data_IF_759408689604
#
_entry.id   IF_759408689604
#
_cell.length_a   1.000
_cell.length_b   1.000
_cell.length_c   1.000
_cell.angle_alpha   90.00
_cell.angle_beta   90.00
_cell.angle_gamma   90.00
#
_symmetry.space_group_name_H-M   'P 1'
#
loop_
_entity.id
_entity.type
_entity.pdbx_description
1 polymer ?
#
# COMPACT_ATOMS: atom_id res chain seq x y z
N UNK A 1 -3.85 -22.73 3.21
CA UNK A 1 -3.38 -22.43 2.02
C UNK A 1 -2.33 -21.44 1.76
N UNK A 2 -1.22 -21.61 1.06
CA UNK A 2 -0.16 -20.54 1.29
C UNK A 2 -0.83 -19.53 0.61
N UNK A 3 -0.64 -18.63 1.11
CA UNK A 3 -1.24 -16.86 0.46
C UNK A 3 -0.27 -17.11 -0.66
N UNK A 4 -1.16 -16.45 -1.57
CA UNK A 4 -0.41 -15.95 -3.28
C UNK A 4 0.56 -15.27 -2.77
N UNK A 5 1.21 -14.59 -2.14
CA UNK A 5 1.87 -13.64 -1.73
C UNK A 5 3.21 -14.06 -2.45
N UNK A 6 3.44 -15.47 -2.56
CA UNK A 6 4.76 -16.20 -3.26
C UNK A 6 4.74 -16.32 -4.75
N UNK A 7 4.12 -15.85 -5.22
CA UNK A 7 3.50 -16.47 -6.58
C UNK A 7 3.73 -14.84 -7.18
N UNK A 8 3.99 -13.22 -6.52
CA UNK A 8 3.70 -12.80 -6.93
C UNK A 8 5.34 -12.35 -7.10
N UNK A 9 6.26 -11.60 -8.42
CA UNK A 9 7.42 -11.30 -8.26
C UNK A 9 7.62 -9.87 -7.81
N UNK A 10 7.40 -9.75 -6.48
CA UNK A 10 7.81 -8.32 -5.45
C UNK A 10 8.87 -7.47 -6.40
N UNK A 11 8.79 -6.39 -6.68
CA UNK A 11 9.61 -5.25 -6.94
C UNK A 11 9.62 -3.99 -6.39
N UNK A 12 10.43 -2.87 -5.47
CA UNK A 12 10.16 -2.20 -4.65
C UNK A 12 11.15 -0.86 -5.09
N UNK A 13 10.41 -0.06 -5.44
CA UNK A 13 11.20 1.16 -6.44
C UNK A 13 10.54 2.05 -5.39
N UNK A 14 12.05 2.70 -4.82
CA UNK A 14 12.02 3.89 -4.28
C UNK A 14 11.69 5.21 -5.17
N UNK A 15 10.79 6.20 -5.22
CA UNK A 15 10.89 7.40 -6.26
C UNK A 15 11.24 8.42 -5.07
N UNK A 16 12.40 9.17 -5.62
CA UNK A 16 12.85 10.88 -5.12
C UNK A 16 11.57 11.85 -5.45
N UNK A 17 10.86 12.20 -4.61
CA UNK A 17 9.85 13.48 -5.00
C UNK A 17 9.41 13.25 -3.74
N UNK A 18 8.84 14.34 -3.37
CA UNK A 18 8.37 14.99 -1.98
C UNK A 18 7.21 15.04 -1.90
N UNK A 19 6.43 14.00 -2.63
CA UNK A 19 5.03 13.69 -2.31
C UNK A 19 4.39 12.57 -1.58
N UNK A 20 3.62 12.54 -1.02
CA UNK A 20 3.05 11.66 0.07
C UNK A 20 2.90 10.73 -0.50
N UNK A 21 2.84 9.25 -0.94
CA UNK A 21 2.33 9.01 -1.36
C UNK A 21 3.28 7.00 -1.55
N UNK A 22 2.50 5.80 -0.85
CA UNK A 22 2.75 4.63 -1.66
C UNK A 22 2.18 3.97 -2.43
N UNK A 23 2.43 2.74 -3.31
CA UNK A 23 1.37 2.54 -4.20
C UNK A 23 1.97 0.89 -4.53
N UNK A 24 0.61 -0.21 -4.74
CA UNK A 24 1.61 -1.39 -5.16
C UNK A 24 0.21 -1.45 -6.79
N UNK A 25 0.86 -2.65 -7.45
CA UNK A 25 0.01 -2.61 -8.20
C UNK A 25 -0.20 -4.14 -8.68
N UNK A 26 -1.44 -4.76 -9.41
CA UNK A 26 -1.27 -6.52 -9.70
C UNK A 26 -0.23 -6.94 -10.33
N UNK A 27 0.32 -7.78 -9.32
CA UNK A 27 1.81 -8.74 -10.21
C UNK A 27 2.93 -8.19 -9.12
N UNK A 28 2.89 -7.68 -8.07
CA UNK A 28 3.70 -7.02 -7.46
C UNK A 28 4.87 -6.29 -7.11
N UNK A 29 4.83 -4.62 -8.38
CA UNK A 29 5.37 -3.77 -8.44
C UNK A 29 4.88 -2.61 -7.51
N UNK A 30 5.84 -2.50 -6.36
CA UNK A 30 5.36 -1.24 -5.75
C UNK A 30 6.51 -0.18 -5.89
N UNK A 31 5.85 0.94 -5.24
CA UNK A 31 6.50 2.24 -5.45
C UNK A 31 6.56 2.95 -3.89
N UNK A 32 7.60 3.34 -3.50
CA UNK A 32 7.58 4.32 -1.99
C UNK A 32 7.81 5.90 -2.11
N UNK A 33 7.38 6.94 -1.89
CA UNK A 33 7.88 8.06 -1.97
C UNK A 33 8.81 8.62 -0.80
N UNK A 34 9.74 9.15 -1.27
CA UNK A 34 10.65 9.55 -0.28
C UNK A 34 10.02 10.89 0.84
N UNK A 35 9.48 11.52 0.11
CA UNK A 35 8.60 12.87 0.38
C UNK A 35 7.57 12.14 1.90
N UNK A 36 7.16 11.05 1.62
CA UNK A 36 6.28 10.04 2.48
C UNK A 36 6.96 9.81 4.17
N UNK A 37 8.28 9.15 3.76
CA UNK A 37 9.23 9.27 4.52
C UNK A 37 9.43 10.47 5.13
N UNK A 38 10.46 11.14 4.29
CA UNK A 38 10.62 12.11 5.26
C UNK A 38 9.92 13.48 5.95
N UNK A 39 8.81 13.60 5.41
CA UNK A 39 7.99 14.25 6.02
C UNK A 39 7.25 13.88 7.42
N UNK A 40 6.70 12.78 7.19
CA UNK A 40 6.27 12.03 8.17
C UNK A 40 7.43 11.36 9.42
N UNK A 41 8.59 11.69 8.98
CA UNK A 41 9.99 10.38 9.69
C UNK A 41 9.11 9.62 10.24
N UNK A 42 9.05 8.58 8.80
CA UNK A 42 8.70 7.13 9.40
C UNK A 42 9.50 6.20 9.95
N UNK A 43 9.12 5.67 11.35
CA UNK A 43 9.90 4.28 11.34
C UNK A 43 9.99 3.81 10.74
N UNK A 44 11.07 2.06 10.83
CA UNK A 44 11.05 1.05 9.79
C UNK A 44 9.47 0.19 10.05
N UNK A 45 9.13 0.59 11.14
CA UNK A 45 7.85 -0.31 11.95
C UNK A 45 6.56 0.50 11.14
N UNK A 46 6.78 1.61 10.83
CA UNK A 46 5.83 2.65 10.33
C UNK A 46 5.58 2.31 8.65
N UNK A 47 6.99 2.13 8.21
CA UNK A 47 7.15 1.82 6.86
C UNK A 47 6.37 0.77 6.65
N UNK A 48 6.61 -0.18 7.40
CA UNK A 48 6.09 -1.71 7.25
C UNK A 48 4.80 -1.90 7.55
N UNK A 49 4.18 -0.65 8.12
CA UNK A 49 2.27 -0.14 8.56
C UNK A 49 1.84 -0.49 6.92
N UNK A 50 2.99 0.77 5.81
CA UNK A 50 2.51 1.42 4.64
C UNK A 50 2.77 0.15 3.56
N UNK A 51 3.16 -0.42 3.78
CA UNK A 51 4.10 -2.00 3.16
C UNK A 51 3.09 -2.33 2.57
N UNK A 52 2.73 -3.04 4.16
CA UNK A 52 1.86 -4.36 4.48
C UNK A 52 0.46 -4.04 3.60
N UNK A 53 0.17 -2.81 3.76
CA UNK A 53 -1.24 -2.31 3.68
C UNK A 53 -1.07 -2.45 2.16
N UNK A 54 -0.48 -1.68 1.30
CA UNK A 54 -0.37 -1.73 -0.28
C UNK A 54 0.13 -2.80 -0.76
N UNK A 55 0.80 -4.03 0.00
CA UNK A 55 0.70 -5.21 -0.59
C UNK A 55 -0.27 -6.08 -0.54
N UNK A 56 -1.11 -5.74 0.68
CA UNK A 56 -2.46 -6.43 0.76
C UNK A 56 -3.38 -5.85 -0.16
N UNK A 57 -3.35 -4.68 -0.69
CA UNK A 57 -3.96 -4.16 -1.88
C UNK A 57 -3.76 -5.04 -3.62
N UNK A 58 -2.74 -5.30 -3.30
CA UNK A 58 -2.19 -6.05 -4.37
C UNK A 58 -2.69 -7.29 -4.23
N UNK A 59 -2.37 -8.14 -3.70
CA UNK A 59 -2.67 -9.45 -2.99
C UNK A 59 -4.64 -9.34 -3.16
N UNK A 60 -4.98 -9.12 -2.84
CA UNK A 60 -6.72 -8.88 -2.97
C UNK A 60 -7.18 -8.32 -3.64
N UNK A 61 -6.40 -7.90 -5.05
CA UNK A 61 -7.02 -7.31 -6.38
C UNK A 61 -7.72 -6.46 -6.29
N UNK A 62 -7.75 -5.56 -5.48
CA UNK A 62 -8.41 -4.36 -5.07
C UNK A 62 -8.28 -3.16 -5.97
N UNK A 63 -7.20 -3.00 -6.91
CA UNK A 63 -7.33 -2.26 -7.78
C UNK A 63 -8.17 -2.89 -8.86
N UNK A 64 -8.56 -4.01 -9.17
CA UNK A 64 -9.37 -4.21 -10.57
C UNK A 64 -11.02 -3.82 -9.93
N UNK A 65 -11.03 -3.49 -8.38
CA UNK A 65 -12.22 -2.82 -8.65
C UNK A 65 -12.18 -1.31 -9.11
N UNK A 66 -11.48 -0.94 -8.79
CA UNK A 66 -11.19 0.84 -9.03
C UNK A 66 -11.26 1.06 -10.19
N UNK A 67 -10.92 0.16 -11.36
CA UNK A 67 -10.68 0.35 -12.82
C UNK A 67 -12.42 -0.12 -13.24
N UNK A 68 -13.00 1.17 -13.82
CA UNK A 68 -14.00 0.36 -14.89
C UNK A 68 -13.19 0.01 -16.12
N UNK A 69 -14.17 -1.38 -16.33
CA UNK A 69 -14.39 -2.72 -17.14
C UNK A 69 -13.84 -2.13 -18.26
N UNK A 70 -14.09 -0.68 -18.97
CA UNK A 70 -13.80 -0.56 -20.55
C UNK A 70 -12.34 -0.02 -20.39
N UNK A 71 -11.73 0.61 -19.22
CA UNK A 71 -10.20 0.94 -19.10
C UNK A 71 -9.63 -0.50 -18.77
N UNK A 72 -9.62 -1.28 -18.16
CA UNK A 72 -9.40 -2.62 -17.76
C UNK A 72 -9.30 -3.41 -18.88
N UNK A 73 -10.23 -3.58 -19.76
CA UNK A 73 -10.33 -4.15 -21.18
C UNK A 73 -8.91 -3.23 -22.27
N UNK A 74 -8.91 -1.85 -22.41
CA UNK A 74 -7.83 -0.89 -23.03
C UNK A 74 -6.69 -1.41 -22.00
N UNK A 75 -6.31 -1.59 -21.28
CA UNK A 75 -5.16 -2.20 -20.58
C UNK A 75 -4.98 -3.94 -20.87
N UNK A 76 -5.40 -4.61 -20.76
CA UNK A 76 -5.78 -5.83 -21.22
C UNK A 76 -5.46 -6.34 -22.90
N UNK A 77 -5.84 -5.36 -23.19
CA UNK A 77 -5.22 -5.48 -24.72
C UNK A 77 -4.00 -4.61 -25.04
N UNK A 78 -3.52 -3.67 -24.13
CA UNK A 78 -2.47 -3.31 -24.26
C UNK A 78 -1.19 -3.85 -23.68
N UNK A 79 -1.63 -4.70 -22.73
CA UNK A 79 -0.79 -5.80 -21.87
C UNK A 79 -0.74 -6.87 -22.44
N UNK A 80 -2.01 -7.66 -23.43
CA UNK A 80 -1.92 -8.84 -24.18
C UNK A 80 -1.37 -8.74 -25.41
N UNK A 81 -0.49 -7.41 -26.36
CA UNK A 81 0.42 -7.29 -26.83
C UNK A 81 1.39 -6.40 -26.75
N UNK A 82 2.69 -7.24 -26.86
CA UNK A 82 4.08 -5.75 -26.88
C UNK A 82 4.12 -4.89 -26.13
N UNK A 83 2.90 -4.04 -25.08
CA UNK A 83 3.20 -3.19 -24.57
C UNK A 83 3.68 -3.60 -23.15
N UNK A 84 3.46 -5.12 -22.81
CA UNK A 84 4.40 -5.38 -21.37
C UNK A 84 6.13 -5.86 -21.70
N UNK A 85 6.51 -5.03 -22.83
CA UNK A 85 8.23 -5.03 -23.11
C UNK A 85 8.44 -4.16 -22.79
N UNK A 86 7.49 -2.58 -23.51
CA UNK A 86 7.68 -1.57 -23.08
C UNK A 86 7.91 -1.11 -21.73
N UNK A 87 7.12 -1.47 -20.71
CA UNK A 87 7.08 -1.18 -19.41
C UNK A 87 7.88 -1.86 -18.39
N UNK A 88 8.15 -2.91 -18.71
CA UNK A 88 9.99 -3.38 -18.42
C UNK A 88 11.03 -2.91 -18.62
N UNK A 89 10.92 -2.11 -19.77
CA UNK A 89 12.03 -1.21 -19.70
C UNK A 89 11.64 0.38 -20.14
N UNK A 90 10.64 0.93 -19.21
CA UNK A 90 10.39 1.82 -19.25
C UNK A 90 10.93 3.03 -18.38
N UNK A 91 11.47 3.71 -18.64
CA UNK A 91 11.97 4.64 -17.56
C UNK A 91 10.43 4.69 -16.54
N UNK A 92 11.27 5.48 -15.39
CA UNK A 92 10.69 5.70 -14.17
C UNK A 92 9.23 6.47 -14.46
N UNK A 93 10.04 7.62 -14.89
CA UNK A 93 9.08 8.79 -15.37
C UNK A 93 7.69 8.39 -16.16
N UNK A 94 7.96 7.19 -17.13
CA UNK A 94 6.46 6.46 -17.91
C UNK A 94 5.68 5.47 -16.55
N UNK A 95 6.33 4.89 -15.71
CA UNK A 95 5.74 4.23 -14.56
C UNK A 95 5.09 5.49 -13.94
N UNK A 96 5.71 6.34 -13.77
CA UNK A 96 4.97 7.83 -12.71
C UNK A 96 3.53 8.04 -13.69
N UNK A 97 3.80 8.41 -14.57
CA UNK A 97 2.87 8.67 -15.35
C UNK A 97 1.50 7.78 -15.95
N UNK A 98 2.17 6.22 -16.07
CA UNK A 98 1.12 5.79 -16.19
C UNK A 98 -0.22 5.20 -14.69
N UNK A 99 0.87 5.55 -13.61
CA UNK A 99 0.37 5.13 -12.40
C UNK A 99 -1.17 6.60 -12.55
N UNK A 100 -0.60 7.42 -12.36
CA UNK A 100 -1.36 8.83 -12.42
C UNK A 100 -2.98 8.28 -13.77
N UNK A 101 -2.35 7.60 -15.17
CA UNK A 101 -3.67 7.39 -15.95
C UNK A 101 -4.71 6.25 -15.56
N UNK A 102 -3.83 5.25 -14.32
CA UNK A 102 -4.45 4.02 -14.20
C UNK A 102 -5.45 4.44 -13.13
N UNK A 103 -6.64 5.44 -12.55
CA UNK A 103 -6.94 5.89 -11.38
C UNK A 103 -6.52 5.46 -10.06
N UNK A 104 -5.31 5.69 -9.81
CA UNK A 104 -4.87 5.29 -8.65
C UNK A 104 -5.40 6.26 -7.57
N UNK A 105 -5.70 8.03 -7.95
CA UNK A 105 -6.19 8.85 -7.43
C UNK A 105 -7.26 8.76 -7.26
N UNK A 106 -8.68 7.48 -7.09
CA UNK A 106 -9.62 7.55 -6.49
C UNK A 106 -9.42 6.47 -5.42
N UNK A 107 -10.38 6.87 -4.04
CA UNK A 107 -10.20 6.52 -3.22
C UNK A 107 -10.70 4.72 -2.80
N UNK A 108 -10.62 4.10 -2.12
CA UNK A 108 -10.39 2.74 -2.10
C UNK A 108 -11.80 2.54 -1.38
N UNK A 109 -13.06 1.41 -1.61
CA UNK A 109 -13.93 1.59 -0.52
C UNK A 109 -13.42 1.04 0.61
N UNK A 110 -14.35 1.69 1.35
CA UNK A 110 -14.30 0.74 3.11
C UNK A 110 -13.69 -0.13 3.76
N UNK A 111 -14.40 -1.34 2.87
CA UNK A 111 -14.42 -2.82 3.06
C UNK A 111 -13.21 -3.06 2.53
N UNK A 112 -12.50 -2.14 1.60
CA UNK A 112 -11.10 -2.62 0.81
C UNK A 112 -10.19 -1.84 1.68
N UNK A 113 -10.36 -1.23 2.51
CA UNK A 113 -9.32 -0.40 2.94
C UNK A 113 -9.11 -1.50 4.60
N UNK A 114 -10.66 -1.82 4.67
CA UNK A 114 -10.81 -2.43 6.40
C UNK A 114 -9.75 -4.37 5.77
N UNK A 115 -10.22 -4.47 4.89
CA UNK A 115 -9.28 -5.86 4.56
C UNK A 115 -7.88 -5.49 4.41
N UNK A 116 -7.60 -4.79 4.06
CA UNK A 116 -6.00 -4.14 3.51
C UNK A 116 -5.40 -3.43 5.28
N UNK A 117 -6.03 -3.27 5.64
CA UNK A 117 -5.64 -3.30 7.38
C UNK A 117 -5.27 -4.54 7.71
N UNK A 118 -6.52 -5.23 7.86
CA UNK A 118 -6.22 -6.63 8.64
C UNK A 118 -5.08 -7.50 7.96
N UNK A 119 -5.33 -7.48 7.07
CA UNK A 119 -4.02 -8.58 6.13
C UNK A 119 -2.50 -7.80 6.12
N UNK A 120 -2.54 -6.45 5.96
CA UNK A 120 -1.32 -6.35 6.01
C UNK A 120 -0.62 -5.62 6.95
N UNK A 121 -1.58 -5.64 8.48
CA UNK A 121 -0.89 -5.60 9.84
C UNK A 121 -0.51 -7.38 10.22
N UNK A 122 -1.09 -8.12 9.42
CA UNK A 122 -0.82 -9.64 10.26
C UNK A 122 0.47 -9.72 9.29
N UNK A 123 0.73 -9.26 8.15
CA UNK A 123 1.82 -9.30 7.37
C UNK A 123 3.22 -8.54 7.88
N UNK A 124 3.00 -7.57 8.10
CA UNK A 124 4.50 -6.71 9.07
C UNK A 124 4.72 -7.58 10.16
N UNK A 125 3.36 -8.06 11.08
CA UNK A 125 3.81 -8.66 12.35
C UNK A 125 4.88 -10.13 12.07
N UNK A 126 4.04 -10.84 11.12
CA UNK A 126 4.67 -12.12 10.98
C UNK A 126 6.23 -12.16 10.29
N UNK A 127 6.48 -10.64 9.83
CA UNK A 127 8.17 -10.23 9.15
C UNK A 127 8.56 -9.42 10.29
N UNK A 128 8.21 -9.50 11.66
CA UNK A 128 9.22 -9.36 12.65
C UNK A 128 8.74 -7.80 12.93
N UNK A 129 8.00 -7.13 12.05
CA UNK A 129 7.47 -5.50 12.91
C UNK A 129 6.52 -5.69 13.41
N UNK A 130 6.85 -4.48 14.58
CA UNK A 130 6.09 -4.17 15.51
C UNK A 130 4.50 -3.61 15.28
N UNK A 131 3.69 -4.24 15.32
CA UNK A 131 1.90 -4.06 14.67
C UNK A 131 1.85 -2.76 15.56
N UNK A 132 2.13 -2.45 16.98
CA UNK A 132 1.30 -1.68 17.46
C UNK A 132 1.23 0.13 17.62
N UNK A 133 1.99 0.10 16.28
CA UNK A 133 2.42 1.78 15.84
C UNK A 133 1.13 1.71 14.45
N UNK A 134 0.51 0.69 13.99
CA UNK A 134 -0.39 1.21 12.85
C UNK A 134 -1.67 2.01 13.49
N UNK A 135 -2.34 1.82 14.44
CA UNK A 135 -3.79 2.51 14.88
C UNK A 135 -2.87 4.13 14.72
N UNK A 136 -1.35 4.52 15.72
CA UNK A 136 -0.83 5.72 15.45
C UNK A 136 -0.22 6.08 14.09
N UNK A 137 -0.15 5.54 13.50
CA UNK A 137 0.05 5.88 11.77
C UNK A 137 -0.79 6.59 11.00
N UNK A 138 -2.05 5.81 11.16
CA UNK A 138 -2.86 6.70 10.18
C UNK A 138 -4.18 7.67 10.96
N UNK A 139 -3.36 7.82 12.30
CA UNK A 139 -3.88 9.36 13.16
C UNK A 139 -2.51 10.15 12.54
N UNK A 140 -1.43 9.83 12.34
CA UNK A 140 -0.92 11.05 12.52
C UNK A 140 -0.61 11.28 10.52
N UNK A 141 -1.10 10.18 9.94
CA UNK A 141 -1.40 10.68 8.65
C UNK A 141 -2.43 11.73 8.37
N UNK A 142 -3.74 11.27 8.98
CA UNK A 142 -5.08 12.12 9.33
C UNK A 142 -4.30 13.62 9.40
N UNK A 143 -3.83 13.49 10.51
CA UNK A 143 -3.41 15.37 11.41
C UNK A 143 -2.78 15.67 9.73
N UNK A 144 -1.53 15.10 9.71
CA UNK A 144 -0.81 16.28 8.31
C UNK A 144 -1.48 16.22 7.73
N UNK A 145 -2.57 15.44 6.81
CA UNK A 145 -3.46 15.70 5.77
C UNK A 145 -4.57 17.11 6.01
N UNK A 146 -4.36 17.16 7.33
CA UNK A 146 -5.63 18.42 7.88
C UNK A 146 -4.98 19.99 7.82
N UNK A 147 -3.53 19.99 7.71
CA UNK A 147 -2.96 21.18 7.41
C UNK A 147 -2.34 21.69 6.19
N UNK A 148 -2.57 21.13 5.52
CA UNK A 148 -1.66 21.60 4.09
C UNK A 148 -3.26 20.81 2.76
N UNK A 149 -3.38 22.52 2.17
CA UNK A 149 -3.50 21.63 0.61
C UNK A 149 -2.58 21.85 -0.38
N UNK A 150 -1.82 20.56 -0.40
CA UNK A 150 -0.99 20.10 -1.17
C UNK A 150 -0.62 18.29 -1.99
N UNK A 151 0.73 18.18 -1.61
CA UNK A 151 1.24 16.87 -1.65
C UNK A 151 0.83 15.92 -0.59
N UNK A 152 -0.01 16.42 0.30
CA UNK A 152 -0.34 15.59 1.91
C UNK A 152 -1.75 14.82 1.28
N UNK A 153 -2.58 15.37 0.31
CA UNK A 153 -3.44 14.89 -0.17
C UNK A 153 -3.40 13.67 -0.82
N UNK A 154 -2.90 13.35 -1.78
CA UNK A 154 -2.67 12.24 -2.19
C UNK A 154 -3.07 10.81 -1.95
N UNK A 155 -2.12 10.21 -0.74
CA UNK A 155 -2.55 9.39 0.60
C UNK A 155 -3.55 9.29 1.20
N UNK A 156 -4.18 10.02 1.68
CA UNK A 156 -5.27 10.53 2.63
C UNK A 156 -6.28 10.79 1.63
N UNK A 157 -6.19 10.99 0.93
CA UNK A 157 -7.96 10.77 -0.47
C UNK A 157 -7.63 9.04 -0.80
N UNK A 158 -6.71 8.93 -1.47
CA UNK A 158 -6.95 7.34 -1.85
C UNK A 158 -7.17 5.80 -0.57
N UNK A 159 -6.75 6.71 0.67
CA UNK A 159 -6.80 5.57 1.41
C UNK A 159 -7.36 6.71 2.81
N UNK A 160 -8.76 6.73 2.76
CA UNK A 160 -9.50 7.29 3.73
C UNK A 160 -9.49 6.74 5.04
N UNK A 161 -9.14 7.33 6.18
CA UNK A 161 -8.80 6.82 7.83
C UNK A 161 -10.40 7.29 8.12
N UNK A 162 -10.91 6.55 9.05
CA UNK A 162 -12.43 6.51 9.96
C UNK A 162 -12.48 5.95 11.24
N UNK A 163 -12.79 6.40 11.91
CA UNK A 163 -13.43 5.60 13.39
C UNK A 163 -12.88 4.10 13.37
N UNK A 164 -14.17 3.57 12.67
CA UNK A 164 -14.47 2.52 12.44
C UNK A 164 -12.80 1.29 11.90
N UNK A 165 -12.34 1.82 11.09
CA UNK A 165 -10.32 1.70 10.81
C UNK A 165 -9.74 1.54 11.87
N UNK A 166 -10.03 2.42 12.48
CA UNK A 166 -8.98 2.69 14.18
C UNK A 166 -9.22 1.71 15.39
N UNK A 167 -10.96 1.42 15.45
CA UNK A 167 -11.32 0.29 16.06
C UNK A 167 -10.85 -0.85 16.12
N UNK A 168 -11.34 -1.63 14.54
CA UNK A 168 -10.57 -2.41 13.57
C UNK A 168 -9.25 -3.07 14.25
N UNK A 169 -8.62 -1.97 13.44
CA UNK A 169 -6.94 -2.38 14.06
C UNK A 169 -6.73 -2.66 15.72
N UNK A 170 -6.99 -1.79 16.41
CA UNK A 170 -6.53 -2.04 18.03
C UNK A 170 -7.75 -3.51 18.45
N UNK A 171 -8.66 -3.86 17.64
CA UNK A 171 -9.49 -5.23 18.16
C UNK A 171 -8.29 -6.09 17.31
N UNK A 172 -7.55 -5.78 16.36
CA UNK A 172 -6.84 -7.37 15.97
C UNK A 172 -5.28 -7.18 16.55
N UNK A 173 -4.77 -6.06 17.08
CA UNK A 173 -3.59 -5.85 17.78
C UNK A 173 -3.08 -7.07 18.71
N UNK A 174 -3.71 -7.77 19.26
CA UNK A 174 -3.23 -9.00 20.38
C UNK A 174 -3.14 -10.04 19.44
N UNK A 175 -3.58 -10.98 18.15
CA UNK A 175 -3.40 -11.60 17.49
C UNK A 175 -2.31 -10.84 17.03
N UNK A 176 -2.18 -9.59 16.40
CA UNK A 176 -0.67 -9.07 15.29
C UNK A 176 0.48 -9.43 16.48
N UNK A 177 0.42 -9.06 17.50
CA UNK A 177 1.72 -9.08 18.64
C UNK A 177 1.92 -10.54 18.89
N UNK A 178 0.79 -11.43 19.26
CA UNK A 178 1.01 -13.24 19.16
C UNK A 178 2.05 -13.27 17.77
N UNK A 179 1.69 -13.08 16.45
CA UNK A 179 3.02 -13.14 15.30
C UNK A 179 4.26 -12.66 15.20
N UNK A 180 3.88 -11.20 15.71
CA UNK A 180 5.32 -10.62 16.03
C UNK A 180 6.25 -11.34 16.99
N UNK A 181 5.67 -11.45 17.98
CA UNK A 181 6.49 -12.66 19.21
C UNK A 181 7.04 -13.66 18.71
N UNK A 182 6.01 -14.39 18.07
CA UNK A 182 6.50 -15.83 17.38
C UNK A 182 7.62 -15.56 15.72
N UNK A 183 7.29 -14.55 15.20
CA UNK A 183 8.88 -14.09 14.29
C UNK A 183 9.94 -13.64 14.64
N UNK A 184 9.67 -12.65 16.01
CA UNK A 184 11.44 -12.19 16.64
C UNK A 184 12.36 -13.83 17.56
N UNK A 185 11.11 -14.65 18.06
CA UNK A 185 11.58 -16.00 18.41
C UNK A 185 12.78 -17.08 17.73
N UNK A 186 11.75 -16.68 16.05
CA UNK A 186 12.77 -17.59 15.06
C UNK A 186 13.82 -16.71 14.61
N UNK A 187 14.17 -15.48 15.02
CA UNK A 187 15.27 -14.98 14.17
C UNK A 187 16.01 -14.12 15.16
N UNK A 188 16.10 -14.71 16.27
CA UNK A 188 16.77 -14.93 17.84
C UNK A 188 17.64 -16.25 18.18
#
# INVERSE_FOLDING_TARGET
DALPILEFNWQINVIKSKELNAWAMPGGKMAFYTGLVDTLQLSDNEIAVVMGHEMAHALKEHGKAKANFGTMSAIAGAIGGTALSVVVGADMTDLVTLTKDFALDKPYSRSAETEADEVGLMLMARSGYNPEVAPGLWQKMAKASGGSKGALDVLASTHPSDESRQENLQRLLPEAMELYKAAKNKNG
#
